data_IF_103827371872
#
_entry.id   IF_103827371872
#
_cell.length_a   1.000
_cell.length_b   1.000
_cell.length_c   1.000
_cell.angle_alpha   90.00
_cell.angle_beta   90.00
_cell.angle_gamma   90.00
#
_symmetry.space_group_name_H-M   'P 1'
#
loop_
_entity.id
_entity.type
_entity.pdbx_description
1 polymer ?
#
# COMPACT_ATOMS: atom_id res chain seq x y z
N UNK A 1 -18.07 0.69 1.57
CA UNK A 1 -18.59 2.05 2.04
C UNK A 1 -17.20 2.86 1.52
N UNK A 2 -17.20 4.49 2.40
CA UNK A 2 -16.05 5.35 2.45
C UNK A 2 -16.24 5.61 3.78
N UNK A 3 -14.47 5.73 4.40
CA UNK A 3 -13.97 5.95 5.95
C UNK A 3 -15.18 6.97 6.62
N UNK A 4 -15.41 7.92 5.60
CA UNK A 4 -16.03 9.03 6.51
C UNK A 4 -17.21 8.56 6.47
N UNK A 5 -18.12 7.52 5.81
CA UNK A 5 -19.43 7.50 5.67
C UNK A 5 -19.41 6.20 7.60
N UNK A 6 -18.31 5.84 7.49
CA UNK A 6 -17.84 4.59 8.46
C UNK A 6 -18.45 5.65 9.79
N UNK A 7 -17.49 6.60 9.65
CA UNK A 7 -17.29 7.17 11.33
C UNK A 7 -18.88 7.94 11.38
N UNK A 8 -19.31 8.83 10.68
CA UNK A 8 -20.69 8.94 10.35
C UNK A 8 -21.99 8.63 10.93
N UNK A 9 -21.80 7.05 10.50
CA UNK A 9 -22.78 6.48 10.87
C UNK A 9 -22.96 5.62 12.60
N UNK A 10 -21.55 5.38 12.97
CA UNK A 10 -21.06 5.20 13.78
C UNK A 10 -21.37 5.64 15.18
N UNK A 11 -22.18 4.75 15.93
CA UNK A 11 -22.77 4.81 17.53
C UNK A 11 -22.22 4.00 18.82
N UNK A 12 -21.26 3.68 18.02
CA UNK A 12 -20.33 3.25 18.97
C UNK A 12 -18.51 3.51 18.66
N UNK A 13 -17.52 3.15 19.31
CA UNK A 13 -15.93 3.78 18.85
C UNK A 13 -15.46 2.75 17.82
N UNK A 14 -15.09 2.95 17.05
CA UNK A 14 -15.01 2.40 15.78
C UNK A 14 -13.13 1.93 16.32
N UNK A 15 -13.27 0.43 15.54
CA UNK A 15 -11.58 -0.16 15.29
C UNK A 15 -10.99 -0.37 14.44
N UNK A 16 -10.34 0.13 13.75
CA UNK A 16 -9.53 -0.24 12.63
C UNK A 16 -8.37 -0.73 12.57
N UNK A 17 -7.27 -1.47 11.59
CA UNK A 17 -6.32 -2.07 11.84
C UNK A 17 -5.34 -1.94 11.03
N UNK A 18 -4.04 -1.56 10.74
CA UNK A 18 -3.30 -1.18 9.62
C UNK A 18 -2.59 -2.61 9.64
N UNK A 19 -2.07 -3.33 7.78
CA UNK A 19 -1.32 -4.62 8.02
C UNK A 19 -0.52 -3.89 6.90
N UNK A 20 0.89 -4.73 7.37
CA UNK A 20 2.28 -4.97 6.79
C UNK A 20 1.68 -5.96 5.53
N UNK A 21 2.05 -5.42 3.82
CA UNK A 21 1.73 -6.24 2.77
C UNK A 21 3.29 -7.46 3.41
N UNK A 22 3.01 -8.19 2.60
CA UNK A 22 4.60 -9.43 2.83
C UNK A 22 5.59 -8.90 1.80
N UNK A 23 6.55 -9.04 2.46
CA UNK A 23 8.15 -9.08 1.31
C UNK A 23 7.70 -9.76 0.34
N UNK A 24 8.56 -9.66 -1.02
CA UNK A 24 8.42 -10.27 -2.31
C UNK A 24 9.04 -11.76 -1.93
N UNK A 25 8.14 -12.85 -2.88
CA UNK A 25 8.71 -14.32 -2.61
C UNK A 25 8.28 -14.85 -1.06
N UNK A 26 7.36 -14.06 -0.31
CA UNK A 26 6.98 -14.20 0.87
C UNK A 26 5.52 -14.89 0.52
N UNK A 27 4.71 -15.88 1.01
CA UNK A 27 3.35 -16.04 1.42
C UNK A 27 2.42 -15.20 1.89
N UNK A 28 1.30 -15.44 1.59
CA UNK A 28 0.20 -14.44 1.51
C UNK A 28 -0.74 -14.90 2.61
N UNK A 29 -0.91 -15.87 3.21
CA UNK A 29 -1.46 -16.99 3.87
C UNK A 29 -1.77 -16.88 4.97
N UNK A 30 -0.38 -16.17 5.37
CA UNK A 30 -0.37 -15.32 6.99
C UNK A 30 -0.91 -14.19 7.44
N UNK A 31 -0.97 -13.32 6.08
CA UNK A 31 -1.29 -12.14 6.33
C UNK A 31 -3.18 -12.27 6.04
N UNK A 32 -3.85 -13.66 5.68
CA UNK A 32 -5.11 -13.78 5.47
C UNK A 32 -5.48 -15.13 6.83
N UNK A 33 -4.67 -15.52 7.64
CA UNK A 33 -4.75 -16.09 8.88
C UNK A 33 -4.68 -14.95 10.01
N UNK A 34 -4.18 -13.59 9.74
CA UNK A 34 -4.19 -12.61 10.65
C UNK A 34 -5.25 -12.00 10.49
N UNK A 35 -5.88 -11.70 9.43
CA UNK A 35 -7.24 -10.82 9.23
C UNK A 35 -8.30 -11.58 9.61
N UNK A 36 -8.10 -12.36 9.32
CA UNK A 36 -9.29 -13.56 9.72
C UNK A 36 -9.70 -13.89 11.39
N UNK A 37 -8.43 -14.10 11.92
CA UNK A 37 -8.40 -13.45 13.73
C UNK A 37 -9.40 -12.43 13.70
N UNK A 38 -9.15 -11.69 12.91
CA UNK A 38 -9.82 -9.71 13.57
C UNK A 38 -11.13 -10.00 13.19
N UNK A 39 -12.15 -10.66 12.32
CA UNK A 39 -13.05 -10.22 11.54
C UNK A 39 -13.96 -10.55 12.79
N UNK A 40 -14.37 -11.05 13.74
CA UNK A 40 -14.89 -11.40 14.66
C UNK A 40 -14.85 -9.94 15.23
N UNK A 41 -14.15 -9.15 15.38
CA UNK A 41 -14.27 -7.90 16.03
C UNK A 41 -14.56 -6.71 15.28
N UNK A 42 -15.12 -7.25 13.99
CA UNK A 42 -15.94 -6.52 13.08
C UNK A 42 -14.98 -4.77 12.14
N UNK A 43 -13.84 -5.03 12.32
CA UNK A 43 -13.29 -3.89 11.63
C UNK A 43 -13.86 -2.98 10.65
N UNK A 44 -14.64 -2.08 10.59
CA UNK A 44 -15.18 -1.37 9.60
C UNK A 44 -14.05 -1.16 8.04
N UNK A 45 -12.97 -0.66 8.35
CA UNK A 45 -11.89 -1.14 7.55
C UNK A 45 -10.61 -1.44 7.90
N UNK A 46 -9.63 -1.57 6.54
CA UNK A 46 -8.46 -1.86 7.24
C UNK A 46 -7.35 -1.49 6.22
N UNK A 47 -6.52 -0.72 6.65
CA UNK A 47 -5.37 0.34 6.19
C UNK A 47 -3.91 -0.86 6.01
N UNK A 48 -3.72 -0.79 4.62
CA UNK A 48 -2.54 -1.35 4.13
C UNK A 48 -1.64 -0.77 3.61
N UNK A 49 -0.45 -0.90 4.10
CA UNK A 49 0.70 0.06 3.92
C UNK A 49 1.46 0.27 2.56
N UNK A 50 1.84 1.22 1.93
CA UNK A 50 2.95 1.10 0.86
C UNK A 50 4.39 1.45 1.14
N UNK A 51 4.97 0.55 0.29
CA UNK A 51 6.17 1.38 0.36
C UNK A 51 6.87 1.72 -0.74
N UNK A 52 7.53 2.53 -0.88
CA UNK A 52 8.13 3.46 -1.76
C UNK A 52 9.06 2.03 -2.39
N UNK A 53 9.03 2.23 -4.04
CA UNK A 53 10.41 1.83 -4.60
C UNK A 53 11.86 2.58 -4.54
N UNK A 54 12.34 1.46 -4.36
CA UNK A 54 13.83 1.85 -3.99
C UNK A 54 14.59 1.88 -5.10
N UNK A 55 14.89 3.42 -5.55
CA UNK A 55 16.00 3.54 -6.80
C UNK A 55 17.25 2.98 -6.43
N UNK A 56 18.15 2.01 -6.31
CA UNK A 56 19.02 1.43 -6.04
C UNK A 56 20.26 1.84 -7.34
N UNK A 57 21.47 2.45 -6.86
CA UNK A 57 22.30 2.74 -8.26
C UNK A 57 23.65 1.45 -7.67
N UNK A 58 23.53 1.03 -8.78
CA UNK A 58 24.88 -0.48 -9.34
C UNK A 58 25.97 0.35 -9.76
N UNK A 59 27.16 0.25 -9.10
CA UNK A 59 28.25 1.16 -9.29
C UNK A 59 28.69 -0.09 -10.75
N UNK A 60 28.54 -0.21 -11.90
CA UNK A 60 29.29 -1.02 -12.94
C UNK A 60 30.49 -0.93 -13.44
N UNK A 61 31.26 -1.81 -13.85
CA UNK A 61 32.83 -1.57 -14.27
C UNK A 61 32.75 -0.25 -15.14
N UNK A 62 34.04 0.45 -14.91
CA UNK A 62 34.10 2.11 -15.89
C UNK A 62 33.85 3.45 -15.15
N UNK A 63 33.46 2.88 -13.56
CA UNK A 63 32.76 3.97 -12.65
C UNK A 63 31.69 4.69 -12.75
N UNK A 64 31.05 3.93 -13.89
CA UNK A 64 29.70 4.70 -14.04
C UNK A 64 28.17 3.95 -13.50
N UNK A 65 27.37 4.77 -12.68
CA UNK A 65 26.47 4.27 -12.20
C UNK A 65 25.43 3.81 -13.46
N UNK A 66 24.56 2.43 -12.92
CA UNK A 66 23.54 2.18 -13.23
C UNK A 66 22.01 2.25 -12.46
N UNK A 67 20.86 2.71 -12.90
CA UNK A 67 19.99 2.91 -11.81
C UNK A 67 19.27 1.71 -11.92
N UNK A 68 18.77 1.06 -11.07
CA UNK A 68 17.97 0.00 -10.93
C UNK A 68 16.75 0.26 -9.17
N UNK A 69 15.27 0.92 -10.06
CA UNK A 69 13.97 0.30 -9.38
C UNK A 69 13.93 -1.32 -8.25
N UNK A 70 13.83 -1.18 -7.22
CA UNK A 70 13.09 -2.28 -6.68
C UNK A 70 11.92 -2.27 -5.92
N UNK A 71 10.82 -2.53 -6.28
CA UNK A 71 9.61 -2.77 -5.53
C UNK A 71 10.08 -4.14 -4.20
N UNK A 72 9.92 -3.44 -3.25
CA UNK A 72 9.88 -4.67 -1.79
C UNK A 72 9.23 -5.32 -1.54
N UNK A 73 7.77 -4.98 -1.81
CA UNK A 73 6.70 -5.58 -0.92
C UNK A 73 5.46 -5.78 -2.87
N UNK A 74 5.63 -6.14 -3.92
CA UNK A 74 4.71 -6.28 -4.97
C UNK A 74 3.59 -7.02 -4.18
N UNK A 75 2.33 -6.85 -4.79
CA UNK A 75 0.77 -7.09 -4.49
C UNK A 75 0.42 -6.42 -3.88
N UNK A 76 0.38 -5.20 -3.29
CA UNK A 76 -0.58 -4.28 -2.41
C UNK A 76 -2.41 -4.29 -2.75
N UNK A 77 -2.12 -4.31 -4.26
CA UNK A 77 -3.21 -3.91 -4.41
C UNK A 77 -4.10 -5.21 -4.54
N UNK A 78 -3.51 -6.49 -4.87
CA UNK A 78 -3.60 -7.55 -4.78
C UNK A 78 -4.41 -7.90 -3.72
N UNK A 79 -3.53 -7.32 -2.27
CA UNK A 79 -4.11 -8.40 -1.05
C UNK A 79 -5.18 -6.58 -0.55
N UNK A 80 -5.25 -5.40 -1.29
CA UNK A 80 -6.50 -4.77 -0.80
C UNK A 80 -7.86 -5.18 -1.19
N UNK A 81 -7.39 -5.94 -3.25
CA UNK A 81 -8.76 -6.62 -3.30
C UNK A 81 -9.34 -8.05 -3.11
N UNK A 82 -8.38 -8.72 -2.27
CA UNK A 82 -8.49 -9.48 -1.26
C UNK A 82 -9.09 -9.49 -0.11
N UNK A 83 -8.98 -8.23 0.88
CA UNK A 83 -9.75 -7.65 1.87
C UNK A 83 -11.20 -7.11 1.56
N UNK A 84 -11.36 -6.67 0.38
CA UNK A 84 -12.47 -5.79 -0.32
C UNK A 84 -13.77 -7.33 -0.48
N UNK A 85 -12.44 -8.47 -1.54
CA UNK A 85 -14.00 -9.17 -1.81
C UNK A 85 -13.82 -11.00 -0.98
N UNK A 86 -12.66 -10.60 -0.27
CA UNK A 86 -12.93 -12.20 0.30
C UNK A 86 -13.44 -11.72 1.81
N UNK A 87 -12.49 -10.88 2.42
CA UNK A 87 -13.77 -10.30 3.92
C UNK A 87 -14.36 -9.50 4.09
N UNK A 88 -14.95 -8.77 2.60
CA UNK A 88 -16.11 -7.93 3.00
C UNK A 88 -15.43 -6.72 3.46
N UNK A 89 -14.61 -6.29 3.97
CA UNK A 89 -14.06 -5.50 4.66
C UNK A 89 -13.32 -4.13 3.53
N UNK A 90 -13.71 -2.92 3.85
CA UNK A 90 -13.23 -1.93 2.85
C UNK A 90 -11.57 -1.83 3.39
N UNK A 91 -10.62 -1.60 2.29
CA UNK A 91 -9.30 -1.74 2.46
C UNK A 91 -9.20 0.09 1.78
N UNK A 92 -8.15 0.47 3.11
CA UNK A 92 -7.54 1.58 3.07
C UNK A 92 -5.93 1.68 2.34
N UNK A 93 -5.41 1.34 1.15
CA UNK A 93 -4.46 1.20 0.94
C UNK A 93 -3.41 3.11 1.07
N UNK A 94 -2.44 2.96 1.60
CA UNK A 94 -1.41 4.16 1.43
C UNK A 94 -1.19 4.11 0.55
N UNK A 95 -0.97 5.44 -0.24
CA UNK A 95 -0.19 5.91 -1.41
C UNK A 95 0.87 7.44 -1.33
N UNK A 96 2.09 6.95 -1.02
CA UNK A 96 2.74 7.51 -1.31
C UNK A 96 3.16 8.56 -2.14
N UNK A 97 3.75 10.00 -1.78
CA UNK A 97 3.90 10.75 -2.45
C UNK A 97 6.06 10.74 -3.24
N UNK A 98 6.47 10.84 -1.64
CA UNK A 98 7.78 10.46 -1.95
C UNK A 98 7.92 8.98 -2.35
N UNK A 99 9.05 9.16 -3.56
CA UNK A 99 9.37 7.80 -4.63
C UNK A 99 8.60 7.04 -5.24
N UNK A 100 7.94 7.98 -5.76
CA UNK A 100 6.80 7.82 -7.02
C UNK A 100 6.74 8.84 -8.18
N UNK A 101 6.71 8.47 -9.27
CA UNK A 101 6.76 9.89 -10.20
C UNK A 101 4.90 10.22 -10.13
N UNK A 102 4.20 11.05 -11.09
CA UNK A 102 3.20 11.33 -11.12
C UNK A 102 2.62 10.54 -11.75
N UNK A 103 3.32 9.76 -12.98
CA UNK A 103 2.29 8.95 -13.77
C UNK A 103 2.42 7.76 -12.88
N UNK A 104 3.17 7.05 -12.16
CA UNK A 104 3.29 5.77 -10.98
C UNK A 104 2.07 5.97 -10.73
N UNK A 105 1.68 7.25 -9.62
CA UNK A 105 0.52 7.74 -8.57
C UNK A 105 -0.69 7.48 -9.34
N UNK A 106 -0.92 8.41 -10.64
CA UNK A 106 -2.24 8.19 -11.74
C UNK A 106 -2.59 6.69 -11.97
N UNK A 107 -1.10 5.88 -12.17
CA UNK A 107 -1.34 4.70 -12.02
C UNK A 107 -2.01 3.74 -11.49
N UNK A 108 -1.65 4.08 -10.29
CA UNK A 108 -1.77 3.40 -8.95
C UNK A 108 -3.23 3.97 -8.78
N UNK A 109 -3.93 5.00 -8.71
CA UNK A 109 -5.16 5.43 -8.63
C UNK A 109 -6.12 4.71 -9.82
N UNK A 110 -5.81 4.71 -10.81
CA UNK A 110 -6.80 4.34 -11.84
C UNK A 110 -7.22 2.45 -11.34
N UNK A 111 -5.84 1.87 -11.08
CA UNK A 111 -5.89 0.72 -10.22
C UNK A 111 -6.96 0.43 -9.09
N UNK A 112 -6.62 1.53 -8.61
CA UNK A 112 -7.35 0.97 -6.99
C UNK A 112 -9.12 1.57 -7.61
N UNK A 113 -9.18 2.36 -8.65
CA UNK A 113 -10.71 2.83 -9.10
C UNK A 113 -11.33 1.16 -9.69
N UNK A 114 -10.61 0.65 -10.42
CA UNK A 114 -11.09 -0.61 -11.38
C UNK A 114 -11.12 -1.50 -10.66
N UNK A 115 -10.61 -1.94 -9.13
CA UNK A 115 -10.51 -2.66 -8.33
C UNK A 115 -12.17 -2.07 -7.02
N UNK A 116 -12.58 -1.20 -6.88
CA UNK A 116 -13.62 -0.49 -6.73
C UNK A 116 -13.10 0.01 -5.19
N UNK A 117 -11.89 0.33 -5.04
CA UNK A 117 -11.39 1.23 -3.89
C UNK A 117 -11.30 2.27 -4.12
N UNK A 118 -11.98 2.95 -3.20
CA UNK A 118 -12.46 4.37 -3.33
C UNK A 118 -11.74 5.35 -1.67
N UNK A 119 -11.17 4.56 -0.86
CA UNK A 119 -10.68 4.67 0.30
C UNK A 119 -8.77 5.11 0.47
N UNK A 120 -8.38 6.02 0.13
CA UNK A 120 -7.08 5.93 0.08
C UNK A 120 -6.19 6.67 1.45
N UNK A 121 -5.35 6.55 2.08
CA UNK A 121 -4.20 7.47 2.62
C UNK A 121 -3.00 8.02 2.19
N UNK A 122 -3.39 8.95 1.80
CA UNK A 122 -2.34 10.04 1.07
C UNK A 122 -0.96 10.36 2.22
N UNK A 123 0.05 9.98 1.99
CA UNK A 123 0.92 10.08 3.03
C UNK A 123 2.29 11.16 2.31
N UNK A 124 3.07 11.54 2.84
CA UNK A 124 4.82 11.86 1.89
C UNK A 124 5.77 11.15 1.53
N UNK A 125 5.35 10.26 2.99
CA UNK A 125 6.28 9.23 3.11
C UNK A 125 7.84 9.43 3.25
N UNK A 126 9.16 8.90 3.12
CA UNK A 126 10.13 9.05 3.91
C UNK A 126 11.11 9.10 2.69
N UNK A 127 12.35 9.68 3.16
CA UNK A 127 13.25 9.73 2.41
C UNK A 127 14.09 11.16 2.03
N UNK A 128 14.37 11.81 1.32
CA UNK A 128 14.93 12.85 0.43
C UNK A 128 14.75 12.35 -0.73
N UNK A 129 14.55 13.22 -2.04
CA UNK A 129 14.25 12.81 -3.54
C UNK A 129 15.52 12.05 -3.68
N UNK A 130 15.95 10.86 -4.32
CA UNK A 130 16.89 10.46 -4.64
C UNK A 130 17.27 10.88 -5.75
N UNK A 131 18.25 12.20 -5.99
CA UNK A 131 19.03 12.39 -6.58
C UNK A 131 20.28 11.68 -7.37
N UNK A 132 20.81 11.46 -8.35
CA UNK A 132 21.88 10.72 -8.32
C UNK A 132 23.16 11.44 -7.46
N UNK A 133 23.88 10.24 -6.86
CA UNK A 133 25.09 11.16 -6.05
C UNK A 133 26.00 12.00 -6.89
N UNK A 134 25.59 12.88 -7.79
CA UNK A 134 26.36 13.76 -8.32
C UNK A 134 25.12 14.85 -9.08
N UNK A 135 23.99 14.68 -8.61
CA UNK A 135 23.45 15.97 -9.25
C UNK A 135 22.30 16.54 -7.94
#
# INVERSE_FOLDING_TARGET
MKVIEHLANATNPLVSVEIIPPRRGRNVERIYEAVSSLMPYEPPFIDITSHAAETVWDEVPGGTYRRRVTRKAPGTFGLCAAIKYRFDVDPVPHVLCNGFTREETEDSLIELNYLGIENVLAIRGDGERRVPPDG
#
